data_IF_196016274814
#
_entry.id   IF_196016274814
#
_cell.length_a   1.000
_cell.length_b   1.000
_cell.length_c   1.000
_cell.angle_alpha   90.00
_cell.angle_beta   90.00
_cell.angle_gamma   90.00
#
_symmetry.space_group_name_H-M   'P 1'
#
loop_
_entity.id
_entity.type
_entity.pdbx_description
1 polymer ?
#
# COMPACT_ATOMS: atom_id res chain seq x y z
N UNK A 1 19.41 -1.76 -22.16
CA UNK A 1 18.56 -2.60 -21.80
C UNK A 1 17.46 -1.99 -21.00
N UNK A 2 16.08 -1.82 -20.90
CA UNK A 2 15.32 -0.95 -20.16
C UNK A 2 15.36 -1.55 -18.83
N UNK A 3 15.36 -0.89 -17.99
CA UNK A 3 15.62 -1.44 -16.79
C UNK A 3 14.91 -1.88 -16.01
N UNK A 4 14.63 -2.73 -14.79
CA UNK A 4 13.33 -3.31 -14.02
C UNK A 4 12.84 -2.50 -13.60
N UNK A 5 11.34 -2.19 -13.92
CA UNK A 5 10.22 -1.84 -12.62
C UNK A 5 9.73 -2.44 -12.03
N UNK A 6 9.36 -2.16 -10.92
CA UNK A 6 8.10 -2.58 -9.97
C UNK A 6 7.15 -1.35 -9.49
N UNK A 7 6.00 -2.01 -9.23
CA UNK A 7 5.19 -1.16 -8.98
C UNK A 7 4.40 -2.12 -7.43
N UNK A 8 3.96 -0.74 -6.03
CA UNK A 8 3.83 -1.23 -4.81
C UNK A 8 2.76 -0.19 -4.09
N UNK A 9 1.96 -0.94 -3.57
CA UNK A 9 1.21 0.10 -2.52
C UNK A 9 1.30 0.58 -1.33
N UNK A 10 1.57 1.97 -1.23
CA UNK A 10 2.26 2.51 -0.50
C UNK A 10 0.94 3.23 0.29
N UNK A 11 -0.32 3.33 -0.02
CA UNK A 11 -1.05 3.85 0.63
C UNK A 11 -2.54 2.72 0.53
N UNK A 12 -3.62 3.02 1.71
CA UNK A 12 -4.90 2.11 1.80
C UNK A 12 -5.89 2.94 2.42
N UNK A 13 -7.04 2.95 2.37
CA UNK A 13 -8.26 3.37 3.07
C UNK A 13 -8.53 2.59 4.57
N UNK A 14 -7.74 2.61 5.57
CA UNK A 14 -8.08 1.84 6.65
C UNK A 14 -9.09 1.92 7.52
N UNK A 15 -9.44 1.72 8.12
CA UNK A 15 -10.29 1.88 10.22
C UNK A 15 -9.70 2.79 10.26
N UNK A 16 -8.85 3.77 10.13
CA UNK A 16 -8.13 4.70 10.83
C UNK A 16 -8.05 5.68 9.76
N UNK A 17 -8.82 5.84 8.43
CA UNK A 17 -8.82 6.78 7.67
C UNK A 17 -7.81 6.40 6.40
N UNK A 18 -7.34 6.91 5.46
CA UNK A 18 -6.22 6.97 4.74
C UNK A 18 -4.96 7.01 5.40
N UNK A 19 -4.15 5.67 4.99
CA UNK A 19 -3.06 5.72 5.69
C UNK A 19 -2.15 5.58 4.43
N UNK A 20 -0.75 6.36 4.60
CA UNK A 20 0.18 5.95 3.24
C UNK A 20 1.28 5.50 4.36
N UNK A 21 2.32 4.99 3.76
CA UNK A 21 3.99 4.40 4.00
C UNK A 21 5.02 5.37 3.28
N UNK A 22 4.65 6.60 2.30
CA UNK A 22 5.58 7.34 1.98
C UNK A 22 6.68 7.68 3.06
N UNK A 23 6.31 8.57 3.96
CA UNK A 23 6.91 9.30 5.13
C UNK A 23 8.17 7.90 5.28
N UNK A 24 7.61 7.07 5.66
CA UNK A 24 8.85 5.73 6.37
C UNK A 24 9.61 5.39 4.97
N UNK A 25 9.07 5.24 3.78
CA UNK A 25 9.98 4.73 2.82
C UNK A 25 11.19 6.20 2.45
N UNK A 26 10.39 7.04 2.52
CA UNK A 26 11.14 8.42 1.91
C UNK A 26 12.66 8.27 3.62
N UNK A 27 11.94 7.83 4.01
CA UNK A 27 13.33 7.71 5.32
C UNK A 27 15.00 7.34 4.97
N UNK A 28 16.12 7.88 4.90
CA UNK A 28 17.34 7.49 4.31
C UNK A 28 17.41 7.66 2.53
N UNK A 29 16.12 7.91 2.13
CA UNK A 29 16.50 8.46 0.55
C UNK A 29 16.95 9.91 0.56
N UNK A 30 18.31 10.01 -0.40
CA UNK A 30 19.55 10.98 -0.42
C UNK A 30 18.86 12.24 -1.02
N UNK A 31 18.31 11.93 -1.74
CA UNK A 31 17.33 13.23 -2.68
C UNK A 31 15.53 13.35 -2.80
N UNK A 32 15.08 14.03 -2.36
CA UNK A 32 13.46 13.73 -2.50
C UNK A 32 13.08 15.06 -3.33
N UNK A 33 11.99 14.82 -4.13
CA UNK A 33 11.07 16.01 -4.91
C UNK A 33 9.72 15.76 -4.56
N UNK A 34 9.26 16.69 -3.64
CA UNK A 34 7.78 16.78 -3.52
C UNK A 34 6.72 17.61 -4.03
N UNK A 35 5.83 16.98 -4.92
CA UNK A 35 5.71 17.75 -6.05
C UNK A 35 3.93 17.89 -5.21
N UNK A 36 3.95 19.58 -4.86
CA UNK A 36 2.35 19.79 -4.23
C UNK A 36 1.61 20.69 -5.51
N UNK A 37 0.32 20.42 -5.27
CA UNK A 37 -0.83 21.05 -6.24
C UNK A 37 -2.11 20.14 -6.54
N UNK A 38 -3.44 21.11 -6.71
CA UNK A 38 -4.35 20.48 -6.73
C UNK A 38 -4.91 19.13 -7.35
N UNK A 39 -5.55 18.67 -7.32
CA UNK A 39 -5.80 16.99 -8.18
C UNK A 39 -6.02 17.83 -9.72
N UNK A 40 -5.20 17.25 -10.55
CA UNK A 40 -5.53 17.24 -11.79
C UNK A 40 -4.23 18.19 -12.99
N UNK A 41 -3.65 18.78 -11.64
CA UNK A 41 -2.11 19.38 -11.89
C UNK A 41 -1.18 18.81 -12.64
N UNK A 42 -1.15 17.24 -13.23
CA UNK A 42 -0.22 16.43 -13.28
C UNK A 42 0.52 15.52 -12.50
N UNK A 43 0.51 15.84 -11.51
CA UNK A 43 1.14 15.24 -10.87
C UNK A 43 2.06 13.69 -11.04
N UNK A 44 0.70 13.17 -11.26
CA UNK A 44 1.29 11.52 -11.63
C UNK A 44 1.69 11.43 -12.78
N UNK A 45 1.63 11.65 -13.83
CA UNK A 45 1.66 12.10 -15.29
C UNK A 45 3.39 12.69 -15.23
N UNK A 46 3.90 13.52 -13.97
CA UNK A 46 4.95 14.06 -13.87
C UNK A 46 5.76 12.74 -13.85
N UNK A 47 5.03 12.00 -12.20
CA UNK A 47 5.73 11.14 -11.97
C UNK A 47 5.94 9.87 -12.84
N UNK A 48 4.88 9.28 -13.54
CA UNK A 48 5.41 8.14 -14.34
C UNK A 48 6.19 8.59 -15.22
N UNK A 49 6.33 9.86 -16.27
CA UNK A 49 6.95 9.96 -17.27
C UNK A 49 8.44 10.37 -17.02
N UNK A 50 8.68 10.71 -15.52
CA UNK A 50 9.96 10.67 -15.07
C UNK A 50 10.79 9.63 -14.73
N UNK A 51 10.09 8.20 -14.12
CA UNK A 51 10.27 7.39 -13.56
C UNK A 51 10.33 5.88 -15.50
N UNK A 52 9.64 6.46 -16.21
CA UNK A 52 9.76 5.52 -17.70
C UNK A 52 10.90 6.29 -17.95
N UNK A 53 11.36 7.40 -17.77
CA UNK A 53 12.74 8.08 -18.92
C UNK A 53 13.88 7.30 -18.05
N UNK A 54 13.65 6.72 -16.72
CA UNK A 54 15.07 6.69 -16.04
C UNK A 54 15.25 4.81 -16.64
N UNK A 55 14.01 4.27 -16.59
CA UNK A 55 13.90 2.93 -16.75
C UNK A 55 14.36 2.63 -18.28
N UNK A 56 13.83 3.52 -19.12
CA UNK A 56 14.44 3.58 -20.62
C UNK A 56 15.88 3.50 -20.89
N UNK A 57 16.25 4.26 -20.00
CA UNK A 57 18.12 4.09 -19.65
C UNK A 57 18.53 3.27 -18.71
N UNK A 58 18.16 1.97 -18.22
CA UNK A 58 18.16 1.17 -17.85
C UNK A 58 18.69 1.22 -16.12
N UNK A 59 17.83 2.07 -15.46
CA UNK A 59 17.70 2.38 -14.15
C UNK A 59 16.89 1.46 -13.49
N UNK A 60 16.98 1.27 -12.73
CA UNK A 60 15.89 0.51 -11.95
C UNK A 60 14.72 0.94 -11.47
N UNK A 61 13.89 1.15 -11.40
CA UNK A 61 12.21 2.31 -10.93
C UNK A 61 11.61 1.23 -10.13
N UNK A 62 10.80 1.91 -9.15
CA UNK A 62 10.02 1.41 -7.95
C UNK A 62 8.94 2.44 -8.09
N UNK A 63 8.19 2.48 -8.73
CA UNK A 63 6.26 3.13 -8.87
C UNK A 63 5.67 3.01 -7.33
N UNK A 64 5.24 3.68 -6.55
CA UNK A 64 4.84 3.96 -5.41
C UNK A 64 3.20 4.34 -6.09
N UNK A 65 2.12 3.01 -5.50
CA UNK A 65 0.83 3.48 -6.28
C UNK A 65 -0.17 3.88 -4.77
N UNK A 66 -1.36 4.66 -5.09
CA UNK A 66 -2.33 5.03 -4.78
C UNK A 66 -3.36 4.39 -4.37
N UNK A 67 -4.24 4.18 -2.88
CA UNK A 67 -5.36 3.32 -2.99
C UNK A 67 -6.41 4.19 -3.81
N UNK A 68 -6.42 6.08 -3.76
CA UNK A 68 -6.81 6.54 -4.49
C UNK A 68 -7.71 6.32 -5.64
N UNK A 69 -6.24 5.75 -6.47
CA UNK A 69 -5.83 5.81 -7.74
C UNK A 69 -4.74 4.87 -7.88
N UNK A 70 -5.17 3.62 -8.53
CA UNK A 70 -4.51 2.47 -8.22
C UNK A 70 -3.36 2.34 -9.92
N UNK A 71 -4.00 3.22 -10.60
CA UNK A 71 -3.08 2.91 -11.91
C UNK A 71 -2.23 4.55 -12.39
N UNK A 72 -2.72 5.13 -10.92
CA UNK A 72 -1.74 6.43 -11.24
C UNK A 72 -0.47 6.60 -9.79
N UNK A 73 0.84 6.69 -10.41
CA UNK A 73 2.05 6.58 -9.41
C UNK A 73 1.42 7.78 -8.28
N UNK A 74 1.67 7.98 -7.18
CA UNK A 74 1.77 8.64 -5.90
C UNK A 74 3.36 8.80 -5.95
N UNK A 75 4.61 7.96 -6.30
CA UNK A 75 5.80 8.51 -6.44
C UNK A 75 6.55 7.83 -7.30
N UNK A 76 7.57 8.11 -7.18
CA UNK A 76 8.93 6.79 -7.83
C UNK A 76 10.48 7.21 -7.32
N UNK A 77 10.80 5.73 -7.06
CA UNK A 77 11.74 5.55 -6.19
C UNK A 77 13.04 5.32 -7.45
N UNK A 78 14.71 5.81 -7.81
CA UNK A 78 15.42 5.09 -8.27
C UNK A 78 16.64 4.86 -7.96
N UNK A 79 16.34 3.83 -7.50
CA UNK A 79 17.98 3.32 -6.11
C UNK A 79 18.81 3.11 -6.54
N UNK A 80 19.74 3.46 -7.26
CA UNK A 80 21.23 3.83 -7.78
C UNK A 80 21.54 4.98 -7.30
N UNK A 81 20.14 6.10 -7.87
CA UNK A 81 20.29 7.27 -7.68
C UNK A 81 20.29 7.51 -5.92
N UNK A 82 19.41 6.68 -5.04
CA UNK A 82 18.84 7.28 -3.89
C UNK A 82 18.16 8.16 -3.91
N UNK A 83 17.22 8.60 -4.88
CA UNK A 83 16.48 9.44 -5.17
C UNK A 83 15.13 9.42 -5.28
N UNK A 84 14.22 10.09 -5.15
CA UNK A 84 12.66 9.95 -4.70
C UNK A 84 11.63 10.97 -5.53
N UNK A 85 10.71 10.82 -6.04
CA UNK A 85 10.13 12.49 -6.58
C UNK A 85 8.08 11.81 -6.19
N UNK A 86 7.87 12.80 -5.55
CA UNK A 86 6.76 12.05 -4.78
C UNK A 86 5.65 13.09 -4.81
N UNK A 87 4.09 12.43 -4.47
CA UNK A 87 3.14 13.49 -4.49
C UNK A 87 2.65 13.72 -2.91
N UNK A 88 3.06 15.46 -2.95
CA UNK A 88 3.36 16.03 -1.57
C UNK A 88 1.76 16.40 -1.23
N UNK A 89 0.56 15.87 -2.01
CA UNK A 89 -1.18 16.03 -1.38
C UNK A 89 -1.41 14.78 -0.86
N UNK A 90 -0.79 14.83 0.78
CA UNK A 90 -0.96 14.23 1.46
C UNK A 90 -1.41 14.64 3.12
N UNK A 91 -2.60 14.04 3.61
CA UNK A 91 -3.09 14.74 4.67
C UNK A 91 -2.32 14.57 6.07
N UNK A 92 -1.22 14.28 6.03
CA UNK A 92 0.24 14.08 6.81
C UNK A 92 1.83 14.67 5.80
N UNK A 93 1.97 15.84 6.09
CA UNK A 93 2.76 16.75 5.61
C UNK A 93 4.36 16.10 5.09
N UNK A 94 4.63 15.54 4.11
CA UNK A 94 6.46 15.06 3.59
C UNK A 94 6.73 16.31 2.84
N UNK A 95 7.40 16.71 4.00
CA UNK A 95 8.68 18.02 3.77
C UNK A 95 9.99 17.60 3.42
N UNK A 96 10.57 18.27 3.00
CA UNK A 96 12.21 17.72 3.24
C UNK A 96 12.42 17.96 4.34
N UNK A 97 12.98 16.89 5.46
CA UNK A 97 14.16 17.83 6.14
C UNK A 97 15.11 18.90 6.31
N UNK A 98 15.48 18.76 5.48
CA UNK A 98 16.67 19.94 4.67
C UNK A 98 16.50 20.42 3.24
N UNK A 99 15.51 21.59 2.73
CA UNK A 99 15.11 21.86 1.62
C UNK A 99 16.67 22.66 0.97
N UNK A 100 16.50 22.24 -0.39
CA UNK A 100 17.93 22.63 -1.33
C UNK A 100 18.71 21.73 -1.00
N UNK A 101 19.02 20.93 0.13
CA UNK A 101 20.06 19.84 0.08
C UNK A 101 19.62 18.74 0.07
N UNK A 102 18.99 17.90 0.41
CA UNK A 102 17.78 17.05 0.43
C UNK A 102 16.98 16.69 -0.15
N UNK A 103 16.35 17.72 -0.58
CA UNK A 103 14.54 18.07 -1.31
C UNK A 103 14.52 19.14 -1.34
N UNK A 104 13.09 19.03 -2.69
CA UNK A 104 12.61 20.45 -3.13
C UNK A 104 11.15 19.81 -3.14
N UNK A 105 10.44 21.25 -2.67
CA UNK A 105 9.11 21.51 -3.18
C UNK A 105 8.97 21.90 -4.58
N UNK A 106 8.37 21.48 -5.40
CA UNK A 106 7.90 21.91 -6.54
C UNK A 106 6.17 21.75 -6.53
N UNK A 107 5.84 23.53 -6.61
CA UNK A 107 4.22 23.91 -6.44
C UNK A 107 3.80 23.97 -7.63
N UNK A 108 2.92 22.99 -8.01
CA UNK A 108 2.29 22.72 -9.50
C UNK A 108 1.41 24.14 -9.68
N UNK A 109 1.04 24.62 -8.75
CA UNK A 109 0.31 25.73 -8.95
C UNK A 109 1.11 27.33 -9.86
N UNK A 110 2.19 26.95 -9.75
CA UNK A 110 2.52 27.75 -10.56
C UNK A 110 2.33 28.15 -11.88
N UNK A 111 2.14 26.94 -12.52
CA UNK A 111 1.65 26.22 -13.81
C UNK A 111 -0.12 26.30 -14.51
N UNK A 112 -0.62 27.23 -14.04
CA UNK A 112 -2.06 27.43 -14.11
C UNK A 112 -2.47 28.66 -14.14
N UNK A 113 -3.47 28.91 -15.37
CA UNK A 113 -4.06 29.99 -15.15
C UNK A 113 -5.32 30.02 -14.01
N UNK A 114 -5.26 31.06 -13.12
CA UNK A 114 -6.67 31.51 -12.08
C UNK A 114 -7.59 32.28 -12.47
N UNK A 115 -7.11 32.73 -13.31
CA UNK A 115 -8.78 33.08 -14.10
C UNK A 115 -9.41 32.46 -14.29
N UNK A 116 -9.02 31.26 -14.68
CA UNK A 116 -10.12 30.48 -15.52
C UNK A 116 -10.29 29.30 -14.03
N UNK A 117 -9.84 29.48 -13.13
CA UNK A 117 -10.20 28.40 -11.76
C UNK A 117 -11.62 29.63 -11.18
N UNK A 118 -11.26 31.21 -11.12
CA UNK A 118 -12.17 31.69 -10.81
C UNK A 118 -13.34 31.45 -11.28
N UNK A 119 -13.63 31.29 -12.17
CA UNK A 119 -15.03 31.33 -12.70
C UNK A 119 -16.09 29.68 -12.43
N UNK A 120 -14.99 28.75 -11.78
CA UNK A 120 -15.39 27.91 -11.13
C UNK A 120 -14.86 27.63 -10.28
N UNK A 121 -14.95 28.89 -9.31
CA UNK A 121 -15.02 28.77 -7.80
C UNK A 121 -15.69 27.89 -6.90
N UNK A 122 -16.87 27.75 -6.82
CA UNK A 122 -17.77 27.55 -6.29
C UNK A 122 -18.26 25.85 -6.55
N UNK A 123 -17.86 25.64 -7.69
CA UNK A 123 -18.34 23.89 -7.79
C UNK A 123 -16.50 23.27 -7.44
N UNK A 124 -15.35 24.09 -7.51
CA UNK A 124 -14.29 23.48 -6.81
C UNK A 124 -14.41 23.23 -5.35
N UNK A 125 -15.44 24.06 -4.33
CA UNK A 125 -15.59 24.10 -3.09
C UNK A 125 -16.47 23.34 -3.19
N UNK A 126 -17.56 22.91 -3.48
CA UNK A 126 -18.86 21.80 -3.46
C UNK A 126 -17.93 20.46 -3.69
N UNK A 127 -17.44 20.41 -4.67
CA UNK A 127 -16.42 19.23 -4.92
C UNK A 127 -14.86 18.96 -3.63
N UNK A 128 -14.69 19.59 -3.37
CA UNK A 128 -14.02 19.14 -2.20
C UNK A 128 -14.42 18.70 -0.93
N UNK A 129 -15.73 19.84 -0.57
CA UNK A 129 -16.40 19.57 0.70
C UNK A 129 -17.15 18.28 0.63
N UNK A 130 -17.53 18.06 -0.66
CA UNK A 130 -18.42 16.90 -1.23
C UNK A 130 -17.47 15.47 -0.91
N UNK A 131 -16.16 15.27 -1.25
CA UNK A 131 -14.97 14.62 -1.61
C UNK A 131 -14.93 14.06 0.03
N UNK A 132 -14.61 15.41 0.74
CA UNK A 132 -14.28 15.18 2.18
C UNK A 132 -15.28 14.36 2.50
N UNK A 133 -16.26 14.97 2.79
CA UNK A 133 -17.87 13.89 3.31
C UNK A 133 -17.66 12.89 2.96
N UNK A 134 -17.82 12.08 1.60
CA UNK A 134 -17.50 11.02 1.44
C UNK A 134 -16.60 10.21 1.71
N UNK A 135 -15.08 10.64 2.06
CA UNK A 135 -14.21 10.03 3.18
C UNK A 135 -14.52 9.99 4.38
N UNK A 136 -14.74 10.81 5.07
CA UNK A 136 -14.86 10.26 6.16
C UNK A 136 -16.48 9.43 6.63
N UNK A 137 -17.24 9.78 5.45
CA UNK A 137 -18.52 8.52 5.60
C UNK A 137 -18.11 6.86 5.40
N UNK A 138 -16.65 6.74 4.16
CA UNK A 138 -16.22 5.61 3.84
C UNK A 138 -15.35 5.22 5.62
N UNK A 139 -14.58 6.46 5.92
CA UNK A 139 -14.13 5.66 7.17
C UNK A 139 -14.52 5.31 8.33
N UNK A 140 -15.90 5.95 8.57
CA UNK A 140 -16.67 5.49 9.48
C UNK A 140 -16.84 4.19 9.48
N UNK A 141 -17.20 3.62 8.40
CA UNK A 141 -18.07 2.44 8.00
C UNK A 141 -16.97 1.37 7.85
N UNK A 142 -15.61 1.51 7.75
CA UNK A 142 -14.63 0.71 7.30
C UNK A 142 -13.80 0.65 8.82
N UNK A 143 -14.14 1.66 9.83
CA UNK A 143 -14.17 1.16 11.24
C UNK A 143 -14.90 0.32 11.63
N UNK A 144 -16.39 0.26 12.27
CA UNK A 144 -17.20 -0.97 11.74
C UNK A 144 -16.77 -1.90 11.43
N UNK A 145 -16.52 -2.20 9.64
CA UNK A 145 -16.05 -3.59 8.94
C UNK A 145 -14.49 -4.32 10.13
N UNK A 146 -13.83 -2.85 10.47
CA UNK A 146 -12.94 -4.06 11.14
C UNK A 146 -13.26 -4.64 12.70
N UNK A 147 -14.01 -3.34 13.89
CA UNK A 147 -15.05 -4.01 14.78
C UNK A 147 -15.50 -5.34 14.98
N UNK A 148 -16.29 -5.61 13.50
CA UNK A 148 -16.78 -6.87 13.11
C UNK A 148 -16.04 -8.42 13.28
N UNK A 149 -14.89 -7.53 12.11
CA UNK A 149 -13.58 -8.68 11.47
C UNK A 149 -13.21 -8.94 13.00
N UNK A 150 -12.75 -8.41 13.82
CA UNK A 150 -12.18 -8.49 15.29
C UNK A 150 -13.09 -9.77 16.19
N UNK A 151 -13.82 -9.44 16.05
CA UNK A 151 -14.86 -9.89 16.86
C UNK A 151 -14.74 -11.46 16.40
N UNK A 152 -14.74 -11.43 15.08
CA UNK A 152 -14.85 -12.93 14.46
C UNK A 152 -13.11 -13.79 14.81
N UNK A 153 -12.40 -12.72 15.04
CA UNK A 153 -10.73 -12.85 14.63
C UNK A 153 -10.93 -14.03 16.65
N UNK A 154 -11.36 -12.80 17.54
CA UNK A 154 -11.20 -13.43 18.98
C UNK A 154 -12.05 -14.56 19.18
N UNK A 155 -12.79 -15.11 18.81
CA UNK A 155 -13.73 -16.25 18.92
C UNK A 155 -12.71 -17.25 18.61
N UNK A 156 -12.26 -17.38 17.23
CA UNK A 156 -11.03 -18.03 16.29
C UNK A 156 -9.60 -18.84 17.56
N UNK A 157 -9.38 -17.20 18.24
CA UNK A 157 -8.25 -17.53 18.99
C UNK A 157 -7.99 -17.78 20.36
N UNK A 158 -9.91 -17.91 20.55
CA UNK A 158 -10.14 -18.91 21.65
C UNK A 158 -9.00 -20.60 21.54
N UNK A 159 -9.31 -21.07 20.65
CA UNK A 159 -9.23 -22.13 20.10
C UNK A 159 -7.10 -22.40 19.70
N UNK A 160 -6.57 -20.96 20.14
CA UNK A 160 -4.99 -21.50 19.43
C UNK A 160 -4.19 -22.33 20.78
N UNK A 161 -3.52 -23.19 20.11
CA UNK A 161 -2.08 -24.09 21.15
C UNK A 161 -1.13 -22.93 21.07
N UNK A 162 -0.96 -22.06 21.99
CA UNK A 162 0.75 -21.28 21.45
C UNK A 162 1.48 -22.28 21.41
N UNK A 163 1.79 -23.18 22.50
CA UNK A 163 3.29 -24.37 22.45
C UNK A 163 2.65 -24.95 21.20
N UNK A 164 2.57 -25.50 20.27
CA UNK A 164 2.33 -26.03 19.23
C UNK A 164 2.66 -25.13 17.82
N UNK A 165 2.23 -23.33 17.85
CA UNK A 165 2.38 -22.84 17.09
C UNK A 165 3.89 -22.35 17.17
N UNK A 166 4.71 -22.37 18.67
CA UNK A 166 5.76 -21.94 18.91
C UNK A 166 7.06 -23.33 18.57
N UNK A 167 6.54 -24.02 18.46
CA UNK A 167 7.46 -25.46 17.57
C UNK A 167 7.11 -25.29 15.79
N UNK A 168 6.02 -25.18 15.17
CA UNK A 168 5.70 -24.65 13.92
C UNK A 168 7.22 -23.96 13.49
N UNK A 169 6.92 -22.53 14.46
CA UNK A 169 7.80 -21.72 14.00
C UNK A 169 9.27 -21.38 14.43
N UNK A 170 9.87 -22.87 15.53
CA UNK A 170 10.92 -23.23 15.96
C UNK A 170 11.62 -23.65 14.47
N UNK A 171 10.71 -24.33 14.10
CA UNK A 171 10.92 -25.56 12.55
C UNK A 171 11.06 -24.74 11.32
N UNK A 172 10.56 -23.72 10.75
CA UNK A 172 10.22 -23.17 9.91
C UNK A 172 11.55 -21.87 10.17
N UNK A 173 12.13 -21.65 11.30
CA UNK A 173 13.04 -20.36 11.74
C UNK A 173 14.29 -20.94 11.07
N UNK A 174 14.38 -22.45 11.55
CA UNK A 174 15.72 -23.69 10.93
C UNK A 174 15.90 -23.75 9.87
N UNK A 175 14.62 -23.92 9.30
CA UNK A 175 14.19 -24.21 7.38
C UNK A 175 15.05 -22.76 6.75
N UNK A 176 14.72 -21.49 7.22
CA UNK A 176 14.86 -20.25 6.69
C UNK A 176 15.57 -19.70 6.67
N UNK A 177 16.22 -19.63 7.76
CA UNK A 177 16.98 -18.66 8.13
C UNK A 177 18.45 -18.42 8.54
N UNK A 178 19.27 -18.19 7.19
CA UNK A 178 20.85 -17.57 7.66
C UNK A 178 20.92 -15.69 7.03
N UNK A 179 21.50 -15.27 8.15
CA UNK A 179 22.64 -13.79 7.59
C UNK A 179 22.05 -12.69 6.79
N UNK A 180 21.64 -11.70 7.28
CA UNK A 180 21.66 -10.22 6.45
C UNK A 180 21.32 -9.13 6.85
N UNK A 181 20.87 -7.78 6.24
CA UNK A 181 20.14 -6.64 6.78
C UNK A 181 19.50 -5.55 6.21
N UNK A 182 17.98 -5.41 6.86
CA UNK A 182 17.01 -3.97 6.26
C UNK A 182 16.21 -4.08 5.78
N UNK A 183 14.93 -3.23 6.50
CA UNK A 183 13.59 -3.29 6.47
C UNK A 183 12.92 -2.16 5.55
N UNK A 184 11.97 -2.94 5.34
CA UNK A 184 11.04 -1.67 4.37
C UNK A 184 9.11 -1.99 4.95
N UNK A 185 8.61 -1.05 4.63
CA UNK A 185 7.18 -1.32 4.67
C UNK A 185 5.91 -0.92 3.32
N UNK A 186 4.86 -1.73 2.85
CA UNK A 186 3.96 -1.47 1.77
C UNK A 186 2.83 -2.28 2.68
N UNK A 187 1.35 -2.02 1.36
CA UNK A 187 0.44 -2.56 1.30
C UNK A 187 0.49 -3.74 0.74
N UNK A 188 -0.19 -5.12 1.28
CA UNK A 188 -0.58 -6.34 0.27
C UNK A 188 -1.77 -5.85 -0.71
N UNK A 189 -2.54 -5.14 -0.04
CA UNK A 189 -4.37 -5.50 -0.11
C UNK A 189 -4.12 -3.77 0.35
N UNK A 190 -4.87 -3.23 -0.78
CA UNK A 190 -6.08 -1.16 -0.81
C UNK A 190 -7.50 -1.63 -0.75
N UNK A 191 -8.12 -0.76 0.18
CA UNK A 191 -9.17 -0.26 -0.12
C UNK A 191 -9.40 0.55 -0.93
N UNK A 192 -10.19 0.19 -2.07
CA UNK A 192 -10.15 1.66 -2.86
C UNK A 192 -11.88 1.28 -3.75
N UNK A 193 -11.71 2.85 -4.22
CA UNK A 193 -13.10 2.58 -5.27
C UNK A 193 -13.44 1.87 -6.25
N UNK A 194 -12.50 0.78 -6.58
CA UNK A 194 -13.10 -0.32 -7.49
C UNK A 194 -12.96 -1.57 -6.30
N UNK A 195 -13.71 -1.49 -5.16
CA UNK A 195 -13.30 -2.59 -3.99
C UNK A 195 -12.06 -3.59 -2.92
N UNK A 196 -11.91 -3.89 -2.54
CA UNK A 196 -10.90 -4.62 -2.40
C UNK A 196 -9.91 -4.74 -3.05
N UNK A 197 -8.67 -4.58 -3.27
CA UNK A 197 -7.26 -5.38 -4.68
C UNK A 197 -6.47 -5.98 -3.68
N UNK A 198 -5.84 -6.73 -4.26
CA UNK A 198 -4.37 -7.49 -3.42
C UNK A 198 -3.53 -7.54 -4.41
N UNK A 199 -1.98 -7.27 -4.61
CA UNK A 199 -1.23 -7.82 -5.23
C UNK A 199 -0.39 -8.37 -4.77
N UNK A 200 -0.93 -9.66 -4.27
CA UNK A 200 0.24 -10.75 -3.30
C UNK A 200 0.67 -11.44 -4.51
N UNK A 201 0.28 -11.87 -5.02
CA UNK A 201 0.82 -12.50 -6.90
C UNK A 201 2.16 -11.96 -7.54
N UNK A 202 1.72 -10.30 -7.87
CA UNK A 202 2.36 -9.38 -8.26
C UNK A 202 3.68 -9.51 -7.52
N UNK A 203 3.32 -9.10 -6.32
CA UNK A 203 4.52 -8.47 -5.22
C UNK A 203 5.13 -9.85 -5.17
N UNK A 204 5.03 -11.24 -5.14
CA UNK A 204 5.77 -12.28 -4.40
C UNK A 204 6.32 -12.85 -5.64
N UNK A 205 5.59 -12.68 -7.13
CA UNK A 205 5.86 -13.22 -8.53
C UNK A 205 7.98 -13.62 -8.85
N UNK A 206 8.82 -12.80 -8.02
CA UNK A 206 10.14 -13.24 -8.13
C UNK A 206 10.51 -13.65 -6.83
N UNK A 207 9.80 -13.93 -5.99
CA UNK A 207 10.28 -14.95 -4.99
C UNK A 207 10.30 -16.65 -5.29
N UNK A 208 11.48 -17.84 -5.15
CA UNK A 208 11.83 -18.87 -5.28
C UNK A 208 10.59 -19.10 -4.89
N UNK A 209 10.31 -19.10 -3.15
CA UNK A 209 9.55 -19.74 -2.67
C UNK A 209 8.56 -19.01 -1.93
N UNK A 210 7.46 -19.65 -1.52
CA UNK A 210 6.22 -18.83 -0.87
C UNK A 210 5.74 -19.77 -0.01
N UNK A 211 5.55 -19.65 1.64
CA UNK A 211 5.00 -20.31 2.32
C UNK A 211 3.68 -19.61 2.57
N UNK A 212 2.72 -20.50 2.09
CA UNK A 212 1.32 -19.82 2.58
C UNK A 212 0.00 -20.26 3.69
N UNK A 213 0.33 -19.71 4.66
CA UNK A 213 -0.79 -19.96 5.81
C UNK A 213 -2.34 -19.71 5.68
N UNK A 214 -2.59 -21.07 5.74
CA UNK A 214 -4.24 -21.08 5.53
C UNK A 214 -4.82 -21.19 6.55
N UNK A 215 -6.09 -20.81 6.72
CA UNK A 215 -7.09 -21.86 7.96
C UNK A 215 -7.84 -20.30 8.33
N UNK A 216 -8.85 -20.28 9.41
CA UNK A 216 -9.79 -19.34 9.94
C UNK A 216 -9.08 -18.05 10.55
N UNK A 217 -9.40 -16.79 10.36
CA UNK A 217 -9.72 -15.82 10.77
C UNK A 217 -9.13 -15.95 12.72
N UNK A 218 -8.38 -15.62 12.57
CA UNK A 218 -7.93 -15.92 14.45
C UNK A 218 -6.83 -17.13 14.82
N UNK A 219 -6.65 -18.22 13.70
CA UNK A 219 -5.87 -19.18 13.69
C UNK A 219 -4.13 -19.15 13.96
N UNK A 220 -4.01 -17.87 14.33
CA UNK A 220 -2.75 -17.80 14.77
C UNK A 220 -1.41 -17.11 13.49
N UNK A 221 -2.21 -17.24 12.24
CA UNK A 221 -1.26 -16.92 11.17
C UNK A 221 -0.45 -15.78 11.05
N UNK A 222 -0.43 -14.64 11.21
CA UNK A 222 0.00 -13.34 11.37
C UNK A 222 0.73 -13.41 12.61
N UNK A 223 0.55 -14.01 13.52
CA UNK A 223 1.47 -14.19 14.93
C UNK A 223 2.50 -15.57 14.40
N UNK A 224 2.66 -16.29 13.87
CA UNK A 224 3.67 -17.37 12.87
C UNK A 224 4.81 -16.37 12.27
N UNK A 225 3.90 -15.67 11.32
CA UNK A 225 4.33 -14.74 10.21
C UNK A 225 5.40 -13.50 10.84
N UNK A 226 4.79 -13.23 12.25
CA UNK A 226 5.35 -12.10 12.67
C UNK A 226 6.67 -12.38 13.20
N UNK A 227 6.93 -13.42 14.34
CA UNK A 227 7.87 -14.51 14.99
C UNK A 227 8.74 -15.00 14.28
N UNK A 228 8.49 -15.34 12.73
CA UNK A 228 9.64 -15.88 11.97
C UNK A 228 10.27 -14.60 11.27
N UNK A 229 9.43 -13.43 11.01
CA UNK A 229 9.98 -11.97 10.72
C UNK A 229 10.85 -11.29 11.90
N UNK A 230 10.23 -11.74 13.06
CA UNK A 230 11.55 -11.26 13.84
C UNK A 230 12.38 -12.06 14.36
N UNK A 231 12.87 -13.26 14.04
CA UNK A 231 13.91 -13.55 13.93
C UNK A 231 14.52 -13.66 12.80
N UNK A 232 14.24 -13.49 11.56
CA UNK A 232 14.66 -12.90 10.37
C UNK A 232 15.43 -11.53 10.54
N UNK A 233 14.78 -10.55 11.12
CA UNK A 233 15.38 -9.14 11.59
C UNK A 233 16.59 -9.58 12.69
N UNK A 234 15.98 -10.89 13.48
CA UNK A 234 17.49 -10.89 14.61
C UNK A 234 18.90 -11.36 13.85
N UNK A 235 18.69 -12.49 13.21
CA UNK A 235 19.65 -12.57 12.16
C UNK A 235 19.72 -11.38 10.93
N UNK A 236 19.44 -10.21 10.75
CA UNK A 236 19.52 -9.29 10.73
C UNK A 236 18.82 -8.97 9.44
N UNK A 237 18.68 -10.34 8.35
CA UNK A 237 17.96 -9.63 7.11
C UNK A 237 16.86 -8.91 6.81
N UNK A 238 17.33 -8.78 5.08
CA UNK A 238 16.50 -7.78 4.38
C UNK A 238 14.94 -8.32 4.57
N UNK A 239 14.06 -7.15 5.40
CA UNK A 239 12.37 -7.40 5.31
C UNK A 239 11.51 -6.08 4.22
N UNK A 240 10.70 -7.29 3.28
CA UNK A 240 9.28 -6.10 3.54
C UNK A 240 8.35 -6.48 3.84
N UNK A 241 7.64 -5.43 4.75
CA UNK A 241 6.23 -5.95 5.06
C UNK A 241 5.07 -5.73 4.55
N UNK A 242 4.22 -6.51 4.02
CA UNK A 242 3.02 -5.63 3.28
C UNK A 242 1.69 -6.29 4.26
N UNK A 243 1.23 -4.92 4.42
CA UNK A 243 -0.11 -4.70 5.75
C UNK A 243 -1.61 -5.07 4.91
N UNK A 244 -2.73 -5.61 5.57
CA UNK A 244 -3.80 -5.35 5.09
C UNK A 244 -4.34 -3.87 5.04
N UNK A 245 -4.95 -4.21 3.90
CA UNK A 245 -5.52 -2.56 3.26
C UNK A 245 -6.85 -2.06 4.54
N UNK A 246 -7.72 -3.09 4.97
CA UNK A 246 -8.47 -2.37 6.23
C UNK A 246 -7.86 -2.13 6.88
N UNK A 247 -6.83 -2.90 7.59
CA UNK A 247 -6.04 -2.18 9.06
C UNK A 247 -4.51 -2.81 8.92
N UNK A 248 -3.99 -1.29 9.19
CA UNK A 248 -1.85 -1.16 8.70
C UNK A 248 -1.55 -1.79 9.54
N UNK A 249 -1.73 -2.55 11.24
CA UNK A 249 -1.33 -2.37 11.49
C UNK A 249 -1.20 -4.49 11.49
N UNK A 250 -2.02 -4.96 11.09
CA UNK A 250 -2.32 -6.31 10.72
C UNK A 250 -1.84 -6.70 9.38
N UNK A 251 -0.21 -7.65 9.59
CA UNK A 251 0.89 -7.83 8.42
C UNK A 251 -0.17 -8.87 7.52
N UNK A 252 -0.02 -9.30 6.08
CA UNK A 252 -0.43 -10.08 5.20
C UNK A 252 0.67 -10.70 4.64
N UNK A 253 1.54 -10.23 4.46
CA UNK A 253 2.93 -11.08 3.77
C UNK A 253 4.09 -10.45 4.26
N UNK A 254 4.93 -10.76 4.56
CA UNK A 254 6.52 -10.26 4.33
C UNK A 254 7.18 -11.32 3.44
N UNK A 255 8.10 -10.62 3.07
CA UNK A 255 9.33 -10.69 1.87
C UNK A 255 10.62 -10.76 2.44
N UNK A 256 11.53 -11.77 2.61
CA UNK A 256 12.45 -12.20 2.57
C UNK A 256 13.11 -12.01 1.97
N UNK A 257 13.75 -10.64 1.26
CA UNK A 257 14.79 -10.01 0.00
C UNK A 257 15.79 -11.53 -0.36
N UNK A 258 16.74 -11.30 0.63
CA UNK A 258 18.05 -12.01 0.60
C UNK A 258 17.74 -13.32 0.15
N UNK A 259 17.09 -13.74 0.56
CA UNK A 259 16.15 -15.43 -0.09
C UNK A 259 15.09 -15.44 -1.35
N UNK A 260 14.51 -14.32 -0.92
CA UNK A 260 13.54 -14.44 -2.59
C UNK A 260 12.24 -15.28 -1.87
N UNK A 261 12.30 -15.10 -0.38
CA UNK A 261 11.18 -16.01 0.25
C UNK A 261 10.10 -14.80 0.59
N UNK A 262 8.35 -15.52 0.09
CA UNK A 262 7.41 -15.11 0.65
C UNK A 262 6.69 -15.93 1.56
N UNK A 263 6.30 -14.89 3.05
CA UNK A 263 5.80 -15.83 4.04
C UNK A 263 4.21 -15.00 3.54
N UNK A 264 2.73 -15.81 3.64
CA UNK A 264 1.66 -15.14 3.26
C UNK A 264 0.73 -15.63 3.87
N UNK A 265 -0.17 -14.67 4.82
CA UNK A 265 -1.23 -14.94 5.04
C UNK A 265 -2.56 -14.85 4.17
N UNK A 266 -2.90 -16.38 3.85
CA UNK A 266 -4.02 -16.40 2.66
C UNK A 266 -5.37 -15.69 3.61
N UNK A 267 -5.08 -15.99 4.58
CA UNK A 267 -6.68 -15.93 5.18
C UNK A 267 -7.85 -16.28 4.34
N UNK A 268 -8.99 -15.80 4.22
CA UNK A 268 -9.68 -15.97 2.94
C UNK A 268 -9.78 -15.41 1.84
N UNK A 269 -8.58 -15.60 1.55
CA UNK A 269 -7.83 -14.79 -0.09
C UNK A 269 -8.18 -16.18 -1.12
N UNK A 270 -8.63 -15.43 -2.02
CA UNK A 270 -8.71 -16.69 -3.33
C UNK A 270 -7.42 -16.38 -3.96
N UNK A 271 -6.55 -17.07 -3.23
CA UNK A 271 -5.35 -17.19 -3.81
C UNK A 271 -4.71 -18.46 -3.93
N UNK A 272 -4.59 -18.36 -5.47
CA UNK A 272 -4.05 -19.14 -6.72
C UNK A 272 -2.82 -19.89 -6.37
N UNK A 273 -2.76 -21.22 -5.46
CA UNK A 273 -1.40 -22.07 -4.87
C UNK A 273 -0.68 -22.31 -6.35
N UNK A 274 0.60 -22.40 -6.12
CA UNK A 274 1.62 -22.52 -7.04
C UNK A 274 1.92 -23.84 -6.65
N UNK A 275 2.62 -24.52 -7.97
CA UNK A 275 3.11 -25.86 -7.27
C UNK A 275 4.22 -25.86 -6.70
N UNK A 276 5.36 -24.75 -6.55
CA UNK A 276 5.96 -24.33 -5.72
C UNK A 276 6.20 -23.81 -4.10
N UNK A 277 4.91 -23.40 -3.90
CA UNK A 277 4.54 -23.09 -2.60
C UNK A 277 4.70 -24.46 -1.48
N UNK A 278 4.75 -23.82 -0.62
CA UNK A 278 4.63 -24.57 0.95
C UNK A 278 3.64 -24.35 1.72
N UNK A 279 2.45 -24.93 1.72
CA UNK A 279 1.00 -24.81 1.98
C UNK A 279 1.15 -25.13 3.57
N UNK A 280 0.62 -24.19 4.43
CA UNK A 280 0.87 -24.54 5.79
C UNK A 280 -1.13 -24.64 6.58
N UNK A 281 -1.12 -25.39 6.98
CA UNK A 281 -2.34 -25.39 7.28
C UNK A 281 -2.49 -25.47 8.94
N UNK A 282 -3.36 -24.13 8.97
CA UNK A 282 -3.04 -23.61 10.54
C UNK A 282 -3.98 -24.14 11.33
N UNK A 283 -5.15 -25.05 10.50
CA UNK A 283 -6.58 -25.32 11.83
C UNK A 283 -5.89 -26.61 11.99
N UNK A 284 -5.17 -27.02 11.69
CA UNK A 284 -3.79 -28.61 12.80
C UNK A 284 -3.75 -27.78 14.08
N UNK A 285 -3.31 -26.53 13.92
CA UNK A 285 -2.76 -26.19 15.56
C UNK A 285 -3.81 -24.89 16.45
N UNK A 286 -5.02 -25.99 16.21
CA UNK A 286 -6.10 -25.34 16.92
C UNK A 286 -6.85 -26.81 17.63
N UNK A 287 -7.13 -26.62 19.10
CA UNK A 287 -7.37 -27.19 19.70
C UNK A 287 -8.97 -27.36 20.40
N UNK A 288 -9.74 -28.46 19.91
CA UNK A 288 -11.41 -28.04 19.97
C UNK A 288 -11.95 -27.11 18.93
N UNK A 289 -11.19 -27.35 17.77
CA UNK A 289 -11.82 -26.25 16.64
C UNK A 289 -12.60 -27.57 16.16
N UNK A 290 -13.71 -26.52 15.91
CA UNK A 290 -15.05 -26.89 15.18
C UNK A 290 -15.47 -26.13 13.87
N UNK A 291 -14.72 -26.74 12.65
CA UNK A 291 -15.56 -25.76 11.24
C UNK A 291 -16.32 -25.24 11.29
N UNK A 292 -17.50 -25.73 11.06
CA UNK A 292 -18.91 -25.89 11.00
C UNK A 292 -19.37 -24.75 11.94
N UNK A 293 -19.16 -25.59 13.10
CA UNK A 293 -20.14 -24.53 14.16
C UNK A 293 -19.53 -23.08 14.27
N UNK A 294 -17.62 -22.59 14.23
CA UNK A 294 -17.63 -21.45 14.31
C UNK A 294 -18.49 -20.80 12.82
N UNK A 295 -18.05 -21.32 11.90
CA UNK A 295 -18.40 -21.06 10.29
C UNK A 295 -20.13 -20.67 10.20
N UNK A 296 -21.06 -21.45 11.21
CA UNK A 296 -22.44 -20.87 11.71
C UNK A 296 -22.58 -19.57 12.49
N UNK A 297 -21.37 -19.72 13.62
CA UNK A 297 -21.63 -18.64 14.61
C UNK A 297 -21.31 -17.36 13.76
N UNK A 298 -20.35 -17.80 12.89
CA UNK A 298 -19.35 -16.07 12.17
C UNK A 298 -20.08 -15.68 10.71
N UNK A 299 -21.38 -16.77 10.63
CA UNK A 299 -21.64 -16.26 9.14
C UNK A 299 -22.35 -15.09 9.00
N UNK A 300 -23.67 -14.52 10.34
CA UNK A 300 -24.13 -13.28 10.39
C UNK A 300 -23.05 -12.27 10.64
N UNK A 301 -22.08 -12.29 11.15
CA UNK A 301 -20.79 -11.52 11.18
C UNK A 301 -19.94 -11.27 9.85
N UNK A 302 -19.76 -12.13 9.10
CA UNK A 302 -18.92 -12.68 8.12
C UNK A 302 -19.88 -11.45 6.99
N UNK A 303 -21.61 -11.60 6.43
CA UNK A 303 -22.42 -11.14 5.78
C UNK A 303 -22.32 -9.61 6.61
N UNK A 304 -22.40 -9.00 7.15
CA UNK A 304 -22.63 -8.33 7.99
C UNK A 304 -21.32 -7.39 7.51
N UNK A 305 -20.13 -7.73 7.70
CA UNK A 305 -18.39 -7.53 7.05
C UNK A 305 -18.19 -7.26 5.67
N UNK A 306 -19.27 -8.11 4.74
CA UNK A 306 -19.05 -8.31 3.44
C UNK A 306 -20.16 -6.59 2.96
N UNK A 307 -21.26 -6.30 3.95
CA UNK A 307 -22.30 -5.59 3.68
C UNK A 307 -21.72 -4.18 3.91
N UNK A 308 -20.71 -3.62 4.87
CA UNK A 308 -19.98 -2.53 5.49
C UNK A 308 -19.17 -2.44 4.00
N UNK A 309 -17.73 -3.43 3.78
CA UNK A 309 -17.13 -3.51 3.05
C UNK A 309 -17.77 -2.88 1.44
N UNK A 310 -18.84 -3.27 0.82
CA UNK A 310 -19.69 -2.60 0.17
C UNK A 310 -20.35 -1.14 0.27
N UNK A 311 -20.79 -1.14 0.87
CA UNK A 311 -21.02 0.33 1.65
C UNK A 311 -19.66 1.63 1.64
N UNK A 312 -18.60 0.99 2.23
CA UNK A 312 -17.56 1.77 2.09
C UNK A 312 -16.89 2.04 0.48
N UNK A 313 -17.07 1.25 -0.30
CA UNK A 313 -16.63 1.21 -1.36
C UNK A 313 -17.79 2.44 -1.80
N UNK A 314 -18.73 2.21 -1.96
CA UNK A 314 -19.72 3.04 -2.56
C UNK A 314 -19.22 4.40 -1.90
N UNK A 315 -19.20 4.53 -1.27
CA UNK A 315 -18.45 6.43 -0.45
C UNK A 315 -17.35 6.37 -1.30
N UNK A 316 -16.26 5.42 -1.62
CA UNK A 316 -15.04 5.53 -2.07
C UNK A 316 -15.19 6.19 -3.52
N UNK A 317 -16.35 5.63 -4.16
CA UNK A 317 -16.92 5.66 -5.56
C UNK A 317 -17.48 7.02 -5.80
N UNK A 318 -18.13 7.68 -4.73
CA UNK A 318 -18.76 8.76 -4.96
C UNK A 318 -17.14 10.11 -4.83
N UNK A 319 -16.37 9.79 -4.14
CA UNK A 319 -15.45 10.47 -3.46
C UNK A 319 -14.64 10.42 -4.66
N UNK A 320 -14.51 9.80 -5.21
CA UNK A 320 -13.52 9.39 -6.85
C UNK A 320 -14.42 9.95 -7.80
N UNK A 321 -15.55 10.31 -7.79
CA UNK A 321 -16.02 11.33 -8.81
C UNK A 321 -16.04 12.49 -8.66
N UNK A 322 -15.52 13.27 -7.76
CA UNK A 322 -16.07 14.58 -6.68
C UNK A 322 -14.53 14.95 -7.48
N UNK A 323 -13.23 13.81 -6.99
CA UNK A 323 -12.30 13.82 -7.59
C UNK A 323 -11.58 13.95 -9.21
N UNK A 324 -12.63 13.21 -9.88
CA UNK A 324 -12.67 13.36 -11.19
C UNK A 324 -13.14 14.79 -11.68
N UNK A 325 -13.95 15.35 -11.30
CA UNK A 325 -14.65 16.58 -11.35
C UNK A 325 -13.80 17.73 -11.20
N UNK A 326 -12.99 17.90 -10.13
CA UNK A 326 -11.57 18.41 -10.06
C UNK A 326 -10.78 18.60 -11.09
N UNK A 327 -10.60 16.95 -11.10
CA UNK A 327 -9.21 16.74 -12.47
C UNK A 327 -9.46 17.79 -13.78
N UNK A 328 -10.95 17.48 -13.59
CA UNK A 328 -11.52 18.05 -15.14
C UNK A 328 -11.76 19.87 -15.08
N UNK A 329 -11.54 20.30 -13.42
CA UNK A 329 -11.45 21.94 -13.96
C UNK A 329 -10.24 22.15 -13.96
N UNK A 330 -9.18 21.97 -13.12
CA UNK A 330 -7.70 21.86 -12.82
C UNK A 330 -7.33 21.55 -14.16
N UNK A 331 -7.24 20.70 -14.88
CA UNK A 331 -6.42 20.69 -16.33
C UNK A 331 -6.97 21.48 -17.23
N UNK A 332 -7.97 21.88 -17.24
CA UNK A 332 -8.31 22.72 -18.62
C UNK A 332 -7.72 24.33 -18.07
N UNK A 333 -7.22 24.34 -17.17
CA UNK A 333 -6.44 25.90 -16.56
C UNK A 333 -5.47 25.32 -16.47
N UNK A 334 -4.28 24.47 -16.84
CA UNK A 334 -2.87 24.31 -16.76
C UNK A 334 -2.06 24.39 -18.36
N UNK A 335 -1.20 24.72 -18.27
CA UNK A 335 0.23 24.88 -19.03
C UNK A 335 1.03 23.83 -19.13
N UNK A 336 0.53 22.33 -19.41
CA UNK A 336 1.70 21.37 -19.42
C UNK A 336 2.82 21.53 -19.94
N UNK A 337 3.23 22.58 -20.93
CA UNK A 337 3.97 22.36 -21.82
C UNK A 337 5.22 23.09 -20.89
N UNK A 338 4.58 23.97 -20.08
CA UNK A 338 5.65 24.66 -19.48
C UNK A 338 6.01 23.83 -17.60
N UNK A 339 4.89 23.14 -17.33
CA UNK A 339 4.80 21.85 -16.36
C UNK A 339 6.40 20.62 -17.30
N UNK A 340 6.03 20.34 -17.96
CA UNK A 340 6.98 19.75 -19.17
C UNK A 340 8.63 19.83 -18.49
N UNK A 341 8.59 21.09 -19.10
CA UNK A 341 10.07 21.67 -19.15
C UNK A 341 10.60 21.56 -17.50
N UNK A 342 9.88 22.01 -16.76
CA UNK A 342 10.14 21.83 -14.91
C UNK A 342 10.21 20.51 -15.12
N UNK A 343 9.71 19.07 -15.58
CA UNK A 343 10.08 18.07 -14.99
C UNK A 343 11.21 17.39 -15.91
N UNK A 344 11.86 17.74 -17.10
CA UNK A 344 13.24 17.74 -17.58
C UNK A 344 14.08 18.74 -16.78
N UNK A 345 13.48 19.82 -15.85
CA UNK A 345 14.85 20.28 -15.24
C UNK A 345 15.29 19.24 -14.40
N UNK A 346 14.04 18.57 -13.68
CA UNK A 346 14.38 17.78 -12.68
C UNK A 346 14.75 16.35 -13.17
N UNK A 347 14.62 15.57 -14.13
CA UNK A 347 15.13 15.02 -14.42
C UNK A 347 16.95 14.78 -15.12
N UNK A 348 17.45 16.28 -15.43
CA UNK A 348 18.53 16.65 -15.58
C UNK A 348 19.43 16.69 -14.24
N UNK A 349 18.62 17.67 -13.24
CA UNK A 349 19.33 17.53 -12.05
C UNK A 349 19.40 16.12 -11.17
N UNK A 350 18.60 15.12 -11.28
CA UNK A 350 18.83 13.66 -10.98
C UNK A 350 19.44 12.80 -11.63
N UNK A 351 20.25 13.09 -13.21
CA UNK A 351 21.10 12.38 -13.86
C UNK A 351 22.80 13.32 -13.82
N UNK A 352 22.73 14.30 -12.97
CA UNK A 352 23.77 14.64 -12.43
C UNK A 352 24.23 14.61 -10.82
N UNK A 353 23.14 13.55 -10.13
CA UNK A 353 23.54 12.93 -8.81
C UNK A 353 24.71 11.40 -9.28
#
# INVERSE_FOLDING_TARGET
MRGKVRYVLTSSNTSHGFRTFLPELLQGVAKVFVLKGAPGTGKSTFIRLLGESFSDQGYEVEFWVSADDPVSPEGVFIPQLKAAVVNGSLSSPIDPSYPGVTGDIIYLGDYWDKNILQDYSQEIINLYEEHEQHRQQATLVLKRAAEVRDSIKKKTAAYLNLGRLQELVGQLAREILDTGSAEKHYFASAVTAEGMINYIDEISSFCKKRYVFKGPAGSGKSSAIMELANRARGKGYSLEYYHCGLDADSIQMIIIRNLQIALIDAGNLDLAVKPWDVVIDMSEYLEGYDEVELLQESSEALRILESLLLEAQQELEQSRWCLKGLKKIYSRAMDFAALDRKRQQVRNELISL
#
